data_IF_033068637272
#
_entry.id   IF_033068637272
#
_cell.length_a   1.000
_cell.length_b   1.000
_cell.length_c   1.000
_cell.angle_alpha   90.00
_cell.angle_beta   90.00
_cell.angle_gamma   90.00
#
_symmetry.space_group_name_H-M   'P 1'
#
loop_
_entity.id
_entity.type
_entity.pdbx_description
1 polymer ?
#
# COMPACT_ATOMS: atom_id res chain seq x y z
N UNK A 1 -23.31 0.54 -14.61
CA UNK A 1 -22.20 0.26 -15.25
C UNK A 1 -21.36 0.30 -14.39
N UNK A 2 -20.35 -0.81 -14.51
CA UNK A 2 -19.34 -1.16 -13.46
C UNK A 2 -18.08 0.41 -14.14
N UNK A 3 -17.32 0.94 -13.00
CA UNK A 3 -16.55 1.87 -13.32
C UNK A 3 -15.20 1.49 -13.17
N UNK A 4 -14.67 0.35 -12.89
CA UNK A 4 -13.44 -0.25 -13.10
C UNK A 4 -13.64 -1.34 -13.43
N UNK A 5 -13.35 -1.21 -14.86
CA UNK A 5 -13.23 -3.01 -15.68
C UNK A 5 -12.23 -3.02 -16.54
N UNK A 6 -10.96 -2.77 -16.10
CA UNK A 6 -9.58 -3.29 -16.48
C UNK A 6 -9.43 -4.13 -15.95
N UNK A 7 -8.18 -4.73 -16.39
CA UNK A 7 -7.18 -5.94 -16.12
C UNK A 7 -6.14 -5.66 -14.89
N UNK A 8 -5.95 -4.29 -15.04
CA UNK A 8 -4.61 -3.88 -14.36
C UNK A 8 -5.07 -2.62 -13.35
N UNK A 9 -3.95 -2.63 -11.91
CA UNK A 9 -4.63 -1.60 -11.12
C UNK A 9 -4.14 0.04 -11.76
N UNK A 10 -3.22 0.00 -12.46
CA UNK A 10 -3.06 1.03 -13.49
C UNK A 10 -3.95 2.06 -14.13
N UNK A 11 -4.46 1.04 -14.92
CA UNK A 11 -5.48 1.03 -15.78
C UNK A 11 -6.57 1.85 -14.99
N UNK A 12 -7.32 1.27 -14.12
CA UNK A 12 -8.24 1.61 -13.12
C UNK A 12 -8.09 2.80 -12.97
N UNK A 13 -7.12 2.98 -12.01
CA UNK A 13 -6.34 4.22 -11.18
C UNK A 13 -6.31 5.63 -12.00
N UNK A 14 -6.09 5.13 -13.66
CA UNK A 14 -6.11 6.11 -14.38
C UNK A 14 -7.73 6.41 -14.42
N UNK A 15 -8.57 5.71 -14.82
CA UNK A 15 -10.25 5.93 -15.01
C UNK A 15 -10.27 6.54 -13.60
N UNK A 16 -10.26 5.91 -11.93
CA UNK A 16 -10.42 7.10 -10.89
C UNK A 16 -9.74 8.56 -10.89
N UNK A 17 -8.60 8.60 -11.66
CA UNK A 17 -7.98 10.24 -11.36
C UNK A 17 -8.99 10.90 -12.89
N UNK A 18 -9.03 10.23 -13.79
CA UNK A 18 -9.89 11.15 -14.90
C UNK A 18 -11.59 11.54 -14.15
N UNK A 19 -12.07 10.46 -13.20
CA UNK A 19 -13.45 10.94 -12.82
C UNK A 19 -13.71 11.72 -11.73
N UNK A 20 -12.35 11.66 -11.01
CA UNK A 20 -12.39 12.60 -9.36
C UNK A 20 -12.18 13.87 -10.36
N UNK A 21 -11.03 14.17 -11.31
CA UNK A 21 -10.59 15.38 -11.96
C UNK A 21 -12.36 16.13 -12.75
N UNK A 22 -12.80 15.15 -13.52
CA UNK A 22 -14.10 15.89 -14.41
C UNK A 22 -14.75 16.37 -12.82
N UNK A 23 -15.14 16.17 -11.23
CA UNK A 23 -16.08 16.52 -10.49
C UNK A 23 -15.44 17.53 -10.08
N UNK A 24 -13.98 18.25 -10.24
CA UNK A 24 -13.41 19.45 -9.90
C UNK A 24 -12.67 18.86 -8.34
N UNK A 25 -12.08 17.90 -8.60
CA UNK A 25 -11.34 17.33 -7.24
C UNK A 25 -9.91 17.09 -7.84
N UNK A 26 -9.22 16.81 -7.12
CA UNK A 26 -7.90 16.12 -6.87
C UNK A 26 -7.46 15.29 -6.10
N UNK A 27 -6.72 14.12 -6.46
CA UNK A 27 -6.58 13.21 -5.59
C UNK A 27 -5.11 13.18 -4.52
N UNK A 28 -5.64 13.18 -3.92
CA UNK A 28 -4.88 14.10 -2.53
C UNK A 28 -3.11 12.81 -2.84
N UNK A 29 -1.99 13.79 -2.76
CA UNK A 29 -0.92 12.46 -2.98
C UNK A 29 -0.57 11.68 -2.04
N UNK A 30 -1.45 11.31 -0.41
CA UNK A 30 -1.32 10.98 0.57
C UNK A 30 -2.07 9.32 -0.42
N UNK A 31 -3.56 9.44 -0.49
CA UNK A 31 -4.16 8.48 -1.25
C UNK A 31 -2.97 7.58 -2.11
N UNK A 32 -2.16 8.28 -2.97
CA UNK A 32 -1.88 8.06 -4.13
C UNK A 32 -0.21 7.22 -3.63
N UNK A 33 0.14 7.37 -2.55
CA UNK A 33 1.22 6.78 -1.89
C UNK A 33 0.42 5.60 -1.40
N UNK A 34 -0.67 5.18 -0.24
CA UNK A 34 -1.05 4.34 0.34
C UNK A 34 -1.48 3.43 -1.53
N UNK A 35 -2.30 3.77 -2.36
CA UNK A 35 -2.67 3.09 -3.01
C UNK A 35 -1.84 2.01 -4.07
N UNK A 36 -0.80 2.85 -3.83
CA UNK A 36 0.20 2.48 -4.67
C UNK A 36 1.10 1.27 -4.06
N UNK A 37 1.02 1.51 -2.27
CA UNK A 37 2.22 0.51 -1.49
C UNK A 37 1.54 -1.02 -1.25
N UNK A 38 -0.17 -1.08 -1.67
CA UNK A 38 -0.83 -2.21 -1.36
C UNK A 38 -2.12 -2.00 -2.05
N UNK A 39 -2.26 -2.65 -3.59
CA UNK A 39 -3.71 -2.60 -3.89
C UNK A 39 -5.20 -3.61 -3.73
N UNK A 40 -4.19 -4.26 -2.89
CA UNK A 40 -5.17 -4.80 -1.89
C UNK A 40 -5.64 -4.64 -0.36
N UNK A 41 -5.27 -3.40 -0.03
CA UNK A 41 -5.68 -1.90 1.00
C UNK A 41 -7.14 -1.80 1.05
N UNK A 42 -7.27 -2.09 2.30
CA UNK A 42 -8.85 -2.24 3.00
C UNK A 42 -9.22 -0.97 3.58
N UNK A 43 -10.36 -0.11 3.57
CA UNK A 43 -10.46 0.81 3.81
C UNK A 43 -11.78 0.59 5.25
N UNK A 44 -12.12 0.63 6.68
CA UNK A 44 -13.33 0.19 7.32
C UNK A 44 -14.03 1.41 7.67
N UNK A 45 -14.02 2.50 6.80
CA UNK A 45 -14.80 4.10 7.47
C UNK A 45 -13.76 4.96 7.98
N UNK A 46 -14.58 5.89 9.10
CA UNK A 46 -14.09 7.16 9.24
C UNK A 46 -15.05 7.10 10.33
N UNK A 47 -14.34 7.57 11.77
CA UNK A 47 -15.02 8.00 12.67
C UNK A 47 -14.53 9.23 13.67
N UNK A 48 -15.40 9.83 14.10
CA UNK A 48 -15.25 11.13 14.71
C UNK A 48 -14.46 10.73 16.12
N UNK A 49 -13.22 11.13 16.77
CA UNK A 49 -12.08 11.08 17.67
C UNK A 49 -12.79 11.98 18.64
N UNK A 50 -13.73 11.86 19.22
CA UNK A 50 -13.94 13.40 20.44
C UNK A 50 -12.49 13.00 21.56
N UNK A 51 -12.17 12.30 21.59
CA UNK A 51 -11.18 12.06 22.69
C UNK A 51 -9.31 13.18 22.32
N UNK A 52 -9.91 13.20 20.63
CA UNK A 52 -8.60 13.94 20.39
C UNK A 52 -9.17 14.93 19.84
N UNK A 53 -10.07 16.22 20.14
CA UNK A 53 -10.06 17.27 19.56
C UNK A 53 -11.12 17.05 18.35
N UNK A 54 -11.96 16.09 18.34
CA UNK A 54 -12.96 15.99 17.22
C UNK A 54 -12.62 15.78 16.25
N UNK A 55 -11.23 15.34 15.68
CA UNK A 55 -11.07 14.74 14.93
C UNK A 55 -11.49 13.90 13.61
N UNK A 56 -11.83 13.59 12.50
CA UNK A 56 -12.03 12.45 11.81
C UNK A 56 -10.83 11.51 11.69
N UNK A 57 -10.85 10.31 11.77
CA UNK A 57 -10.11 9.30 12.02
C UNK A 57 -10.81 8.35 11.34
N UNK A 58 -9.32 7.80 9.98
CA UNK A 58 -10.29 6.58 9.13
C UNK A 58 -9.13 5.23 9.08
N UNK A 59 -9.86 3.91 9.72
CA UNK A 59 -9.59 3.07 9.78
C UNK A 59 -9.07 2.34 8.47
N UNK A 60 -7.65 2.07 8.04
CA UNK A 60 -7.32 1.64 6.98
C UNK A 60 -6.55 0.31 7.15
N UNK A 61 -6.43 -0.82 6.49
CA UNK A 61 -5.56 -2.01 6.82
C UNK A 61 -4.79 -2.44 5.67
N UNK A 62 -3.82 -2.26 5.38
CA UNK A 62 -2.50 -2.38 4.20
C UNK A 62 -1.45 -3.79 4.60
N UNK A 63 -1.67 -4.61 3.69
CA UNK A 63 -0.48 -5.69 3.94
C UNK A 63 0.57 -5.24 3.64
N UNK A 64 2.03 -5.95 4.70
CA UNK A 64 3.00 -5.71 5.26
C UNK A 64 3.73 -6.27 3.69
N UNK A 65 3.48 -7.85 3.50
CA UNK A 65 4.29 -8.19 2.42
C UNK A 65 3.64 -7.57 0.88
N UNK A 66 3.01 -7.15 0.72
CA UNK A 66 2.85 -5.94 -0.56
C UNK A 66 4.24 -5.28 -0.29
N UNK A 67 4.13 -4.29 0.20
CA UNK A 67 5.32 -3.38 0.33
C UNK A 67 6.34 -3.56 0.57
N UNK A 68 6.92 -4.72 1.33
CA UNK A 68 8.14 -5.31 1.61
C UNK A 68 8.45 -5.66 0.14
N UNK A 69 7.93 -6.43 -0.54
CA UNK A 69 8.13 -6.58 -1.71
C UNK A 69 9.03 -5.76 -2.92
N UNK A 70 8.20 -4.74 -3.13
CA UNK A 70 8.09 -3.72 -4.24
C UNK A 70 9.55 -3.20 -3.94
N UNK A 71 9.78 -2.51 -2.33
CA UNK A 71 10.78 -2.41 -1.61
C UNK A 71 11.93 -3.01 -1.66
N UNK A 72 11.80 -4.47 -1.76
CA UNK A 72 12.86 -5.39 -1.69
C UNK A 72 13.44 -5.60 -2.76
N UNK A 73 12.66 -5.75 -3.97
CA UNK A 73 13.54 -5.75 -5.61
C UNK A 73 14.34 -5.04 -5.19
N UNK A 74 14.38 -3.52 -4.98
CA UNK A 74 14.66 -1.82 -5.62
C UNK A 74 16.18 -2.11 -4.29
N UNK A 75 16.15 -2.57 -3.19
CA UNK A 75 16.88 -2.15 -2.02
C UNK A 75 17.47 -3.28 -1.40
N UNK A 76 16.62 -4.21 -0.66
CA UNK A 76 17.03 -5.53 0.12
C UNK A 76 17.57 -6.40 -0.49
N UNK A 77 17.52 -6.48 -1.91
CA UNK A 77 18.43 -7.49 -2.45
C UNK A 77 19.44 -7.10 -2.48
N UNK A 78 20.32 -5.91 -3.14
CA UNK A 78 21.22 -5.55 -3.02
C UNK A 78 22.55 -5.57 -1.69
N UNK A 79 21.56 -5.33 -0.70
CA UNK A 79 21.82 -5.38 0.47
C UNK A 79 22.33 -6.76 1.30
N UNK A 80 20.99 -7.64 0.70
CA UNK A 80 20.94 -9.15 1.29
C UNK A 80 22.66 -9.25 0.83
N UNK A 81 22.57 -9.17 -0.73
CA UNK A 81 24.01 -10.28 -1.67
C UNK A 81 25.27 -9.69 -1.06
N UNK A 82 25.65 -8.19 -0.29
CA UNK A 82 26.59 -7.72 0.47
C UNK A 82 26.54 -7.86 1.53
N UNK A 83 25.74 -8.64 2.52
CA UNK A 83 25.62 -8.42 3.80
C UNK A 83 25.02 -9.67 4.06
N UNK A 84 25.08 -11.02 4.00
CA UNK A 84 24.71 -12.25 3.80
C UNK A 84 24.13 -12.84 5.55
N UNK A 85 25.13 -12.45 6.46
CA UNK A 85 24.66 -12.09 7.63
C UNK A 85 23.81 -11.73 8.20
N UNK A 86 23.02 -10.69 7.90
CA UNK A 86 21.28 -9.70 7.89
C UNK A 86 20.62 -10.98 7.97
N UNK A 87 20.57 -11.66 7.08
CA UNK A 87 19.21 -12.81 6.78
C UNK A 87 18.57 -13.54 8.13
N UNK A 88 19.82 -13.67 9.13
CA UNK A 88 19.57 -14.40 10.15
C UNK A 88 18.76 -13.54 11.12
N UNK A 89 18.48 -12.60 10.92
CA UNK A 89 17.98 -11.73 11.66
C UNK A 89 16.96 -11.07 12.25
N UNK A 90 15.96 -12.34 11.26
CA UNK A 90 14.27 -12.10 11.15
C UNK A 90 13.93 -13.29 11.75
N UNK A 91 13.57 -12.22 13.29
CA UNK A 91 12.54 -14.08 14.45
C UNK A 91 11.72 -14.59 13.77
N UNK A 92 11.89 -15.43 13.98
CA UNK A 92 10.30 -16.90 13.43
C UNK A 92 8.85 -16.37 13.59
N UNK A 93 8.46 -15.32 13.99
CA UNK A 93 6.99 -14.75 14.32
C UNK A 93 6.60 -14.20 13.01
N UNK A 94 7.58 -13.62 11.92
CA UNK A 94 7.08 -12.96 10.57
C UNK A 94 7.92 -13.70 9.34
N UNK A 95 7.62 -14.48 9.02
CA UNK A 95 8.13 -15.34 7.60
C UNK A 95 8.28 -13.83 7.01
N UNK A 96 8.88 -13.20 7.13
CA UNK A 96 9.73 -11.58 6.03
C UNK A 96 10.36 -12.48 4.99
N UNK A 97 10.92 -13.60 4.94
CA UNK A 97 11.75 -14.13 3.95
C UNK A 97 11.11 -15.84 3.36
N UNK A 98 10.26 -15.41 2.31
CA UNK A 98 10.26 -16.93 1.49
C UNK A 98 11.85 -16.67 0.73
N UNK A 99 12.04 -18.44 0.77
CA UNK A 99 13.11 -19.24 -0.03
C UNK A 99 12.65 -19.22 -1.24
N UNK A 100 13.05 -18.70 -2.39
CA UNK A 100 12.56 -18.86 -3.56
C UNK A 100 12.97 -19.82 -3.82
N UNK A 101 11.47 -20.82 -4.67
CA UNK A 101 11.44 -22.07 -5.15
C UNK A 101 12.23 -22.59 -6.51
#
# INVERSE_FOLDING_TARGET
SALFTEDDFKADYRILNREVRKLGYNIPPLVNAYMGLSPTMKLFGTAINYGFGDVEETGILIAIDEILEEKRVRHINSFIAEHPEAFKITSGANNVIYKEK
#
